data_IF_010375360425
#
_entry.id   IF_010375360425
#
_cell.length_a   1.000
_cell.length_b   1.000
_cell.length_c   1.000
_cell.angle_alpha   90.00
_cell.angle_beta   90.00
_cell.angle_gamma   90.00
#
_symmetry.space_group_name_H-M   'P 1'
#
loop_
_entity.id
_entity.type
_entity.pdbx_description
1 polymer ?
#
# COMPACT_ATOMS: atom_id res chain seq x y z
N UNK A 1 5.56 12.10 -1.96
CA UNK A 1 4.91 11.52 -3.17
C UNK A 1 4.20 10.44 -2.47
N UNK A 2 3.73 10.14 -3.87
CA UNK A 2 2.43 8.65 -3.46
C UNK A 2 2.88 7.36 -4.44
N UNK A 3 2.78 6.01 -3.76
CA UNK A 3 3.40 5.19 -5.03
C UNK A 3 2.31 3.81 -4.63
N UNK A 4 1.31 4.43 -6.11
CA UNK A 4 0.20 3.05 -6.20
C UNK A 4 0.45 1.53 -7.01
N UNK A 5 0.78 0.72 -5.37
CA UNK A 5 1.36 -0.57 -6.29
C UNK A 5 2.78 -0.56 -6.86
N UNK A 6 3.55 -0.47 -6.34
CA UNK A 6 4.64 0.04 -7.02
C UNK A 6 5.35 -1.07 -7.60
N UNK A 7 6.05 -1.47 -9.31
CA UNK A 7 6.47 -2.58 -9.62
C UNK A 7 7.43 -3.25 -8.80
N UNK A 8 7.04 -4.84 -8.69
CA UNK A 8 8.44 -5.29 -8.15
C UNK A 8 9.12 -6.14 -9.09
N UNK A 9 8.93 -6.67 -10.15
CA UNK A 9 10.24 -7.07 -10.87
C UNK A 9 11.48 -5.90 -11.38
N UNK A 10 12.66 -5.96 -11.20
CA UNK A 10 13.23 -5.30 -11.20
C UNK A 10 13.73 -4.28 -10.27
N UNK A 11 13.11 -4.44 -9.41
CA UNK A 11 13.10 -3.18 -8.09
C UNK A 11 13.68 -4.17 -6.94
N UNK A 12 13.24 -5.08 -6.53
CA UNK A 12 14.01 -6.28 -5.82
C UNK A 12 15.14 -6.53 -5.09
N UNK A 13 16.08 -5.94 -5.98
CA UNK A 13 17.39 -5.83 -6.02
C UNK A 13 17.99 -5.19 -4.56
N UNK A 14 19.15 -5.75 -3.78
CA UNK A 14 19.38 -4.93 -2.92
C UNK A 14 20.09 -3.61 -3.20
N UNK A 15 20.36 -3.29 -4.64
CA UNK A 15 20.41 -1.56 -5.18
C UNK A 15 18.90 -0.85 -5.12
N UNK A 16 18.83 -0.10 -4.25
CA UNK A 16 17.62 0.72 -4.00
C UNK A 16 17.67 2.04 -4.80
N UNK A 17 18.77 2.56 -5.76
CA UNK A 17 18.80 3.80 -5.89
C UNK A 17 17.99 3.94 -7.31
N UNK A 18 17.61 2.85 -7.61
CA UNK A 18 16.03 2.57 -9.28
C UNK A 18 14.87 2.47 -8.53
N UNK A 19 14.71 2.37 -7.22
CA UNK A 19 12.92 2.45 -7.08
C UNK A 19 12.98 3.37 -5.81
N UNK A 20 11.47 3.48 -5.48
CA UNK A 20 10.82 4.41 -4.54
C UNK A 20 11.36 3.93 -3.04
N UNK A 21 11.49 4.88 -2.39
CA UNK A 21 12.40 4.75 -0.96
C UNK A 21 12.02 5.52 -0.27
N UNK A 22 11.41 6.00 0.94
CA UNK A 22 10.96 6.87 2.26
C UNK A 22 11.65 8.31 1.67
N UNK A 23 12.67 8.35 1.33
CA UNK A 23 14.02 9.38 1.37
C UNK A 23 13.49 9.87 -0.22
N UNK A 24 12.35 9.49 -1.10
CA UNK A 24 12.36 9.80 -2.30
C UNK A 24 11.80 11.08 -1.97
N UNK A 25 11.21 11.53 -1.14
CA UNK A 25 10.34 13.07 -0.80
C UNK A 25 10.54 13.39 0.67
N UNK A 26 9.54 14.09 1.05
CA UNK A 26 9.26 14.82 2.89
C UNK A 26 8.80 13.53 3.20
N UNK A 27 7.43 13.44 2.28
CA UNK A 27 6.99 11.85 3.21
C UNK A 27 6.28 10.82 1.49
N UNK A 28 6.58 9.71 1.70
CA UNK A 28 6.11 8.97 0.58
C UNK A 28 4.90 7.91 0.84
N UNK A 29 3.69 7.81 0.77
CA UNK A 29 3.07 7.31 1.21
C UNK A 29 2.88 5.79 0.11
N UNK A 30 2.82 4.76 0.29
CA UNK A 30 2.72 3.87 -0.88
C UNK A 30 1.42 2.47 -0.63
N UNK A 31 0.59 2.56 -1.67
CA UNK A 31 -0.50 1.45 -1.16
C UNK A 31 -0.49 0.17 -2.45
N UNK A 32 -0.37 -1.37 -1.91
CA UNK A 32 0.12 -2.82 -2.13
C UNK A 32 -1.16 -2.87 -1.99
N UNK A 33 -1.34 -3.50 -3.40
CA UNK A 33 -2.37 -4.38 -3.45
C UNK A 33 -2.67 -5.65 -4.87
N UNK A 34 -1.14 -5.51 -5.03
CA UNK A 34 -0.63 -6.75 -5.88
C UNK A 34 0.87 -7.08 -5.33
N UNK A 35 1.01 -6.81 -3.92
CA UNK A 35 2.52 -7.38 -3.71
C UNK A 35 2.79 -8.23 -3.92
N UNK A 36 4.17 -9.12 -4.23
CA UNK A 36 4.73 -10.24 -4.72
C UNK A 36 4.14 -10.96 -5.80
N UNK A 37 3.21 -10.38 -6.96
CA UNK A 37 3.24 -10.85 -7.99
C UNK A 37 3.92 -9.68 -9.11
N UNK A 38 3.45 -8.73 -9.65
CA UNK A 38 4.25 -7.92 -10.33
C UNK A 38 3.97 -6.42 -9.21
N UNK A 39 3.81 -6.29 -8.17
CA UNK A 39 3.59 -5.41 -7.10
C UNK A 39 4.84 -5.61 -6.37
N UNK A 40 5.24 -4.61 -5.94
CA UNK A 40 6.78 -5.00 -4.86
C UNK A 40 5.79 -4.83 -3.39
N UNK A 41 6.05 -6.07 -2.92
CA UNK A 41 5.21 -6.01 -0.92
C UNK A 41 6.19 -5.58 -0.01
N UNK A 42 7.63 -5.66 -0.09
CA UNK A 42 8.12 -5.05 0.80
C UNK A 42 8.04 -3.14 1.14
N UNK A 43 7.98 -2.77 2.39
CA UNK A 43 8.29 -1.46 2.65
C UNK A 43 8.98 -1.00 1.78
N UNK A 44 8.30 0.42 1.38
CA UNK A 44 8.58 1.45 -0.09
C UNK A 44 8.97 2.56 0.43
N UNK A 45 7.75 2.85 1.64
CA UNK A 45 7.53 4.71 1.92
C UNK A 45 7.57 4.67 3.37
N UNK A 46 7.82 6.38 3.96
CA UNK A 46 7.30 6.40 5.32
C UNK A 46 5.55 5.47 5.98
N UNK A 47 4.78 5.27 5.02
CA UNK A 47 3.66 4.89 5.28
C UNK A 47 3.14 3.94 4.41
N UNK A 48 2.92 2.73 4.46
CA UNK A 48 2.71 1.42 3.50
C UNK A 48 1.53 0.67 4.13
N UNK A 49 0.17 0.96 3.08
CA UNK A 49 -0.93 0.55 3.08
C UNK A 49 -1.23 -0.85 2.66
N UNK A 50 -2.11 -1.91 3.04
CA UNK A 50 -2.12 -2.97 2.41
C UNK A 50 -3.51 -3.45 2.58
N UNK A 51 -4.51 -2.77 1.79
CA UNK A 51 -5.88 -3.34 2.25
C UNK A 51 -6.05 -4.27 1.51
N UNK A 52 -6.97 -5.41 1.95
CA UNK A 52 -6.97 -6.88 2.21
C UNK A 52 -5.91 -7.34 2.14
N UNK A 53 -4.66 -7.01 3.03
CA UNK A 53 -2.89 -8.28 2.95
C UNK A 53 -2.28 -7.38 1.92
N UNK A 54 -2.61 -6.37 0.75
CA UNK A 54 -2.10 -5.58 -0.44
C UNK A 54 -0.93 -6.92 -0.89
N UNK A 55 -1.84 -8.36 -1.28
CA UNK A 55 -1.61 -9.22 -2.12
C UNK A 55 -2.62 -9.64 -3.18
N UNK A 56 -2.36 -9.85 -4.69
CA UNK A 56 -3.05 -10.20 -5.85
C UNK A 56 -3.97 -11.08 -5.50
N UNK A 57 -4.61 -11.56 -4.50
CA UNK A 57 -6.04 -12.21 -3.85
C UNK A 57 -6.81 -11.05 -3.34
N UNK A 58 -7.38 -10.03 -4.13
CA UNK A 58 -8.34 -8.37 -3.98
C UNK A 58 -9.46 -9.21 -3.93
N UNK A 59 -10.32 -8.93 -3.50
CA UNK A 59 -11.73 -9.30 -3.32
C UNK A 59 -12.38 -8.76 -4.68
N UNK A 60 -12.88 -9.20 -5.57
CA UNK A 60 -13.32 -8.72 -7.19
C UNK A 60 -12.35 -9.10 -8.55
N UNK A 61 -11.05 -9.66 -7.41
CA UNK A 61 -9.98 -9.76 -8.85
C UNK A 61 -9.38 -11.52 -8.26
N UNK A 62 -10.42 -12.62 -7.86
CA UNK A 62 -10.62 -13.92 -8.04
C UNK A 62 -10.13 -14.26 -8.89
N UNK A 63 -10.19 -13.93 -10.04
CA UNK A 63 -9.85 -14.76 -12.05
C UNK A 63 -9.06 -14.34 -12.29
N UNK A 64 -7.97 -13.13 -11.72
CA UNK A 64 -6.73 -12.54 -12.45
C UNK A 64 -5.39 -13.38 -12.23
N UNK A 65 -5.44 -13.99 -12.53
CA UNK A 65 -3.97 -14.52 -12.63
C UNK A 65 -2.93 -14.21 -12.78
N UNK A 66 -2.51 -12.71 -13.74
CA UNK A 66 -1.98 -11.99 -13.77
C UNK A 66 -1.86 -10.94 -12.93
N UNK A 67 -2.77 -10.78 -12.52
CA UNK A 67 -2.80 -9.36 -11.03
C UNK A 67 -2.86 -8.12 -12.09
N UNK A 68 -3.32 -8.30 -12.80
CA UNK A 68 -3.58 -6.52 -13.65
C UNK A 68 -5.08 -6.47 -12.67
N UNK A 69 -5.89 -6.71 -12.41
CA UNK A 69 -7.05 -6.07 -11.66
C UNK A 69 -6.64 -5.55 -10.24
N UNK A 70 -5.56 -7.13 -9.70
CA UNK A 70 -5.50 -6.21 -8.21
C UNK A 70 -4.13 -5.71 -8.22
N UNK A 71 -3.67 -5.05 -9.76
CA UNK A 71 -2.74 -4.05 -9.76
C UNK A 71 -3.28 -2.20 -9.67
N UNK A 72 -4.15 -2.39 -10.81
CA UNK A 72 -4.85 -1.51 -10.82
C UNK A 72 -5.99 -1.11 -10.28
N UNK A 73 -6.01 -1.69 -8.53
CA UNK A 73 -6.99 -1.77 -7.63
C UNK A 73 -6.67 -0.63 -6.76
N UNK A 74 -5.06 -0.26 -6.82
CA UNK A 74 -4.36 0.81 -5.98
C UNK A 74 -5.07 2.03 -6.21
N UNK A 75 -4.76 2.64 -7.26
CA UNK A 75 -5.47 3.26 -8.16
C UNK A 75 -7.21 3.68 -7.83
N UNK A 76 -7.95 2.69 -7.75
CA UNK A 76 -9.44 2.74 -7.57
C UNK A 76 -9.35 2.83 -5.79
N UNK A 77 -8.48 2.35 -4.85
CA UNK A 77 -8.64 2.69 -3.74
C UNK A 77 -8.36 3.96 -3.35
N UNK A 78 -7.49 4.88 -4.16
CA UNK A 78 -6.89 5.95 -3.62
C UNK A 78 -7.76 7.16 -3.85
N UNK A 79 -8.27 6.93 -5.14
CA UNK A 79 -9.76 7.80 -5.87
C UNK A 79 -10.65 7.77 -4.47
N UNK A 80 -11.15 6.87 -3.82
CA UNK A 80 -12.38 6.83 -2.89
C UNK A 80 -11.84 6.98 -2.07
N UNK A 81 -9.93 6.86 -1.72
CA UNK A 81 -9.87 7.43 -0.29
C UNK A 81 -10.57 8.80 -0.24
N UNK A 82 -9.61 9.47 -1.29
CA UNK A 82 -9.69 10.89 -1.26
C UNK A 82 -11.29 11.49 -1.19
N UNK A 83 -12.35 10.48 -1.80
CA UNK A 83 -13.57 11.20 -2.37
C UNK A 83 -14.41 11.05 -0.75
N UNK A 84 -14.01 9.80 -0.25
CA UNK A 84 -14.95 9.46 1.12
C UNK A 84 -14.32 9.85 2.27
N UNK A 85 -13.52 9.75 2.38
CA UNK A 85 -12.17 9.79 3.57
C UNK A 85 -12.07 8.57 4.70
N UNK A 86 -12.75 7.51 3.93
CA UNK A 86 -13.47 6.13 5.08
C UNK A 86 -12.31 5.19 5.26
N UNK A 87 -11.10 5.35 4.41
CA UNK A 87 -9.80 4.09 4.61
C UNK A 87 -8.85 4.27 6.15
N UNK A 88 -10.03 3.75 6.90
CA UNK A 88 -8.90 3.72 8.38
C UNK A 88 -7.72 2.21 8.36
N UNK A 89 -6.76 2.70 8.44
CA UNK A 89 -5.77 1.97 8.46
C UNK A 89 -5.64 1.55 10.01
N UNK A 90 -4.61 0.30 10.33
CA UNK A 90 -4.23 0.42 11.38
C UNK A 90 -2.83 -0.24 11.38
N UNK A 91 -1.65 0.40 12.31
CA UNK A 91 -0.27 0.21 12.24
C UNK A 91 -0.27 -1.24 12.48
N UNK A 92 0.58 -2.24 12.08
CA UNK A 92 0.61 -3.93 12.37
C UNK A 92 1.53 -4.38 11.88
N UNK A 93 2.14 -5.30 12.52
CA UNK A 93 3.52 -5.86 12.07
C UNK A 93 3.80 -6.89 10.85
N UNK A 94 1.80 -7.27 11.38
CA UNK A 94 2.00 -8.23 10.07
C UNK A 94 -0.08 -8.30 10.03
N UNK A 95 -0.15 -8.71 8.26
CA UNK A 95 -1.72 -8.46 8.14
C UNK A 95 -2.22 -9.79 9.17
N UNK A 96 -1.52 -11.11 9.16
CA UNK A 96 -1.83 -11.87 10.38
C UNK A 96 -2.45 -11.33 11.69
N UNK A 97 -1.57 -10.93 12.06
CA UNK A 97 -1.44 -9.68 13.56
C UNK A 97 -2.62 -9.26 13.66
N UNK A 98 -2.77 -8.39 12.13
CA UNK A 98 -4.21 -7.46 12.15
C UNK A 98 -5.61 -8.28 12.51
N UNK A 99 -5.74 -9.34 11.47
CA UNK A 99 -6.74 -10.41 11.31
C UNK A 99 -7.31 -10.88 12.87
N UNK A 100 -6.27 -11.18 13.30
CA UNK A 100 -6.35 -11.75 15.00
C UNK A 100 -6.61 -10.83 16.17
N UNK A 101 -6.71 -9.20 15.44
CA UNK A 101 -6.78 -8.03 16.71
C UNK A 101 -5.60 -7.62 17.35
N UNK A 102 -4.27 -8.69 17.52
CA UNK A 102 -3.37 -8.22 18.21
C UNK A 102 -2.85 -6.59 17.88
N UNK A 103 -3.31 -5.62 16.84
CA UNK A 103 -3.15 -4.34 17.20
C UNK A 103 -4.32 -3.41 17.49
N UNK A 104 -5.71 -3.86 17.97
CA UNK A 104 -6.60 -3.26 18.19
C UNK A 104 -6.25 -1.98 19.27
N UNK A 105 -5.17 -1.32 19.40
CA UNK A 105 -4.72 -0.45 20.08
C UNK A 105 -3.89 0.55 19.73
N UNK A 106 -3.21 0.09 18.26
CA UNK A 106 -2.17 0.83 17.73
C UNK A 106 -2.89 1.77 17.27
N UNK A 107 -1.81 2.73 16.64
CA UNK A 107 -1.98 3.89 15.80
C UNK A 107 -2.71 3.87 14.61
N UNK A 108 -3.99 4.57 14.57
CA UNK A 108 -4.80 4.63 13.10
C UNK A 108 -3.95 5.96 12.23
N UNK A 109 -4.27 5.53 10.69
CA UNK A 109 -4.00 6.53 9.85
C UNK A 109 -5.48 6.25 9.08
N UNK A 110 -5.33 7.29 8.07
CA UNK A 110 -6.03 7.33 6.81
C UNK A 110 -5.11 7.21 5.52
N UNK A 111 -5.68 6.22 4.88
CA UNK A 111 -5.26 6.06 3.54
C UNK A 111 -5.64 6.85 2.53
N UNK A 112 -4.76 7.06 1.36
CA UNK A 112 -4.80 8.46 0.86
C UNK A 112 -5.49 9.76 1.48
N UNK A 113 -5.16 9.86 2.64
CA UNK A 113 -5.05 11.37 2.92
C UNK A 113 -3.94 11.55 3.48
N UNK A 114 -3.34 13.22 3.27
CA UNK A 114 -2.23 13.58 3.62
C UNK A 114 -2.81 14.91 4.42
N UNK A 115 -2.57 15.32 5.76
CA UNK A 115 -2.16 17.13 5.80
C UNK A 115 -0.98 17.62 5.27
N UNK A 116 -1.81 17.93 4.32
CA UNK A 116 -0.43 19.38 3.80
C UNK A 116 -0.76 20.39 5.22
N UNK A 117 0.18 20.33 5.75
CA UNK A 117 0.83 21.53 6.63
C UNK A 117 1.12 22.15 5.52
N UNK A 118 0.23 23.72 4.84
CA UNK A 118 0.28 24.82 4.58
C UNK A 118 1.20 25.87 5.39
N UNK A 119 2.33 25.80 5.31
CA UNK A 119 3.12 26.77 5.87
C UNK A 119 2.66 28.12 5.46
#
# INVERSE_FOLDING_TARGET
>A
YLGLDPAGPSFTTENTRNRLTPGSAQFVHVIHTCGGLIGYLNSLGDADYYPNGGKNHQPGCEMDVLGNCAHFLSIKFYIESILTGNFKARKCGSYDDFTKGKCNDSPISYMGQYKVDKG
#
